data_IF_433855852316
#
_entry.id   IF_433855852316
#
_cell.length_a   1.000
_cell.length_b   1.000
_cell.length_c   1.000
_cell.angle_alpha   90.00
_cell.angle_beta   90.00
_cell.angle_gamma   90.00
#
_symmetry.space_group_name_H-M   'P 1'
#
loop_
_entity.id
_entity.type
_entity.pdbx_description
1 polymer ?
#
# COMPACT_ATOMS: atom_id res chain seq x y z
N UNK A 1 51.89 29.50 34.09
CA UNK A 1 51.99 29.85 32.38
C UNK A 1 50.74 28.63 31.88
N UNK A 2 49.86 29.00 31.80
CA UNK A 2 48.98 28.03 30.54
C UNK A 2 48.33 26.92 31.02
N UNK A 3 47.17 26.80 31.20
CA UNK A 3 45.69 26.34 30.32
C UNK A 3 46.03 25.19 29.29
N UNK A 4 45.41 24.20 29.57
CA UNK A 4 44.11 23.97 28.60
C UNK A 4 43.41 23.06 29.43
N UNK A 5 42.00 23.20 29.73
CA UNK A 5 41.04 22.44 29.61
C UNK A 5 40.47 22.12 28.54
N UNK A 6 40.53 21.17 27.93
CA UNK A 6 39.76 20.91 26.25
C UNK A 6 38.01 20.39 26.78
N UNK A 7 37.12 20.76 26.67
CA UNK A 7 36.37 20.56 26.85
C UNK A 7 35.69 19.92 25.80
N UNK A 8 35.39 18.75 25.33
CA UNK A 8 35.29 18.01 23.67
C UNK A 8 33.77 18.52 23.55
N UNK A 9 33.02 18.79 23.06
CA UNK A 9 31.70 19.36 22.85
C UNK A 9 31.51 17.66 21.55
N UNK A 10 30.45 17.03 22.23
CA UNK A 10 30.06 15.94 21.27
C UNK A 10 29.15 16.93 20.51
N UNK A 11 28.98 16.91 19.26
CA UNK A 11 28.12 17.33 18.47
C UNK A 11 26.96 16.55 18.34
N UNK A 12 25.94 16.74 18.77
CA UNK A 12 24.91 15.44 18.66
C UNK A 12 24.39 15.79 17.01
N UNK A 13 24.74 15.17 16.48
CA UNK A 13 23.63 15.38 14.75
C UNK A 13 22.06 14.84 15.30
N UNK A 14 21.41 15.45 15.61
CA UNK A 14 19.68 15.17 15.11
C UNK A 14 19.49 15.24 13.68
N UNK A 15 19.35 13.43 13.69
CA UNK A 15 19.03 13.61 11.98
C UNK A 15 17.73 13.70 11.82
N UNK A 16 16.88 14.84 11.54
CA UNK A 16 15.32 14.91 10.95
C UNK A 16 15.45 13.80 9.86
N UNK A 17 14.87 12.41 10.19
CA UNK A 17 14.09 11.60 8.98
C UNK A 17 12.76 12.64 8.48
N UNK A 18 13.01 13.09 6.93
CA UNK A 18 12.18 13.30 6.14
C UNK A 18 10.93 12.61 6.46
N UNK A 19 9.57 13.02 7.13
CA UNK A 19 8.87 12.24 6.69
C UNK A 19 8.09 12.42 5.71
N UNK A 20 8.52 11.18 4.87
CA UNK A 20 7.57 11.03 3.36
C UNK A 20 6.29 11.18 3.50
N UNK A 21 4.86 12.09 3.34
CA UNK A 21 3.71 11.82 3.15
C UNK A 21 3.10 10.66 2.58
N UNK A 22 2.66 9.50 2.58
CA UNK A 22 2.23 8.45 1.97
C UNK A 22 1.58 8.95 0.71
N UNK A 23 1.83 8.61 -0.30
CA UNK A 23 0.98 8.52 -1.75
C UNK A 23 -0.60 7.98 -1.14
N UNK A 24 -1.41 9.52 -1.81
CA UNK A 24 -2.80 9.51 -1.45
C UNK A 24 -3.75 7.93 -2.42
N UNK A 25 -4.20 7.27 -2.26
CA UNK A 25 -4.83 6.20 -2.91
C UNK A 25 -6.39 6.52 -2.85
N UNK A 26 -6.94 7.65 -2.21
CA UNK A 26 -8.41 7.73 -1.90
C UNK A 26 -8.68 7.60 -3.93
N UNK A 27 -10.11 6.42 -3.76
CA UNK A 27 -10.57 6.09 -4.70
C UNK A 27 -10.26 5.41 -5.98
N UNK A 28 -9.04 4.95 -5.19
CA UNK A 28 -8.29 3.87 -5.79
C UNK A 28 -8.69 2.83 -6.58
N UNK A 29 -9.61 2.06 -7.91
CA UNK A 29 -9.79 0.80 -7.09
C UNK A 29 -8.38 -0.55 -7.57
N UNK A 30 -8.67 -1.58 -7.09
CA UNK A 30 -7.67 -2.44 -7.66
C UNK A 30 -9.10 -3.61 -7.71
N UNK A 31 -8.77 -4.17 -9.09
CA UNK A 31 -9.75 -4.82 -10.49
C UNK A 31 -8.97 -6.00 -10.39
N UNK A 32 -9.69 -7.12 -10.42
CA UNK A 32 -9.07 -8.45 -11.01
C UNK A 32 -9.80 -9.22 -12.13
N UNK A 33 -8.64 -9.34 -13.21
CA UNK A 33 -9.37 -9.97 -14.15
C UNK A 33 -8.50 -11.65 -14.55
N UNK A 34 -9.58 -12.10 -14.53
CA UNK A 34 -8.87 -13.19 -14.77
C UNK A 34 -8.60 -13.65 -16.27
N UNK A 35 -7.56 -14.05 -16.61
CA UNK A 35 -6.40 -13.95 -18.21
C UNK A 35 -7.49 -15.56 -18.32
N UNK A 36 -8.04 -15.61 -19.54
CA UNK A 36 -8.11 -16.73 -20.51
C UNK A 36 -7.51 -16.89 -21.93
N UNK A 37 -7.73 -17.97 -22.82
CA UNK A 37 -6.62 -17.75 -23.84
C UNK A 37 -7.01 -16.87 -24.64
N UNK A 38 -8.68 -16.16 -24.57
CA UNK A 38 -9.49 -15.32 -26.07
C UNK A 38 -9.36 -13.94 -25.20
N UNK A 39 -8.97 -13.54 -23.96
CA UNK A 39 -8.74 -12.12 -23.90
C UNK A 39 -7.12 -11.78 -23.17
N UNK A 40 -6.49 -12.86 -22.92
CA UNK A 40 -4.95 -12.05 -22.47
C UNK A 40 -4.27 -11.00 -22.67
N UNK A 41 -4.30 -10.85 -24.36
CA UNK A 41 -3.92 -10.12 -24.91
C UNK A 41 -4.44 -8.81 -24.97
N UNK A 42 -5.99 -8.72 -24.97
CA UNK A 42 -6.55 -7.81 -24.73
C UNK A 42 -6.28 -6.83 -23.55
N UNK A 43 -6.02 -7.45 -21.89
CA UNK A 43 -6.21 -6.91 -21.08
C UNK A 43 -4.42 -6.30 -20.41
N UNK A 44 -3.81 -7.32 -21.42
CA UNK A 44 -2.48 -6.67 -21.14
C UNK A 44 -2.17 -5.60 -22.12
N UNK A 45 -2.82 -5.34 -23.26
CA UNK A 45 -3.08 -4.17 -24.00
C UNK A 45 -4.14 -2.88 -23.89
N UNK A 46 -5.09 -3.17 -22.55
CA UNK A 46 -5.57 -2.14 -22.05
C UNK A 46 -4.80 -1.55 -20.38
N UNK A 47 -3.95 -2.17 -20.01
CA UNK A 47 -2.69 -2.10 -19.22
C UNK A 47 -2.04 -1.09 -19.61
N UNK A 48 -1.17 -1.36 -20.85
CA UNK A 48 0.06 -0.64 -22.01
C UNK A 48 -0.84 0.42 -22.15
N UNK A 49 -2.17 0.64 -22.55
CA UNK A 49 -2.67 1.66 -23.43
C UNK A 49 -3.29 3.09 -22.30
N UNK A 50 -3.22 2.50 -21.17
CA UNK A 50 -3.53 3.23 -20.52
C UNK A 50 -3.06 3.16 -19.02
N UNK A 51 -1.65 3.03 -19.37
CA UNK A 51 -0.48 3.49 -18.35
C UNK A 51 -1.01 2.87 -17.00
N UNK A 52 -1.24 1.59 -16.94
CA UNK A 52 -2.45 1.29 -15.70
C UNK A 52 -1.17 0.61 -14.82
N UNK A 53 -0.75 0.75 -13.13
CA UNK A 53 0.02 0.17 -12.49
C UNK A 53 -0.27 -1.24 -12.30
N UNK A 54 -0.29 -2.59 -11.87
CA UNK A 54 -0.70 -3.38 -11.38
C UNK A 54 0.38 -4.15 -10.25
N UNK A 55 -0.53 -4.71 -9.17
CA UNK A 55 -0.12 -5.72 -8.37
C UNK A 55 0.32 -6.93 -8.80
N UNK A 56 -0.59 -7.67 -9.76
CA UNK A 56 -0.33 -8.82 -10.49
C UNK A 56 -0.57 -8.61 -12.13
N UNK A 57 0.98 -8.90 -12.80
CA UNK A 57 0.72 -8.61 -14.47
C UNK A 57 0.98 -10.25 -14.87
N UNK A 58 -0.06 -10.14 -15.77
CA UNK A 58 -0.90 -11.48 -16.48
C UNK A 58 0.50 -11.73 -17.60
N UNK A 59 0.72 -12.88 -17.39
CA UNK A 59 1.88 -12.92 -18.55
C UNK A 59 1.33 -14.60 -20.15
N UNK A 60 0.42 -14.56 -18.81
CA UNK A 60 -0.07 -16.15 -19.58
C UNK A 60 -1.38 -16.30 -19.45
N UNK A 61 -2.73 -17.56 -20.36
CA UNK A 61 -3.79 -17.53 -20.34
C UNK A 61 -3.80 -18.03 -18.56
N UNK A 62 -4.85 -17.95 -17.78
CA UNK A 62 -5.07 -19.03 -16.58
C UNK A 62 -4.51 -17.87 -15.48
N UNK A 63 -3.93 -16.97 -15.49
CA UNK A 63 -3.39 -16.03 -14.63
C UNK A 63 -4.23 -15.17 -14.68
N UNK A 64 -4.10 -14.32 -13.16
CA UNK A 64 -5.18 -13.01 -12.59
C UNK A 64 -4.27 -12.06 -12.81
N UNK A 65 -4.89 -10.36 -13.14
CA UNK A 65 -4.31 -9.82 -13.44
C UNK A 65 -4.83 -9.07 -12.12
N UNK A 66 -4.06 -8.26 -11.26
CA UNK A 66 -4.78 -7.20 -10.01
C UNK A 66 -4.22 -6.04 -10.58
N UNK A 67 -5.21 -4.93 -11.06
CA UNK A 67 -4.98 -3.80 -11.90
C UNK A 67 -4.90 -3.06 -11.00
N UNK A 68 -4.28 -2.04 -10.91
CA UNK A 68 -4.87 -0.33 -10.00
C UNK A 68 -5.06 0.08 -11.12
N UNK A 69 -6.23 0.98 -10.46
CA UNK A 69 -7.05 2.31 -11.90
C UNK A 69 -7.29 3.52 -10.75
N UNK A 70 -6.27 4.48 -11.33
CA UNK A 70 -7.03 5.96 -10.79
C UNK A 70 -8.69 5.98 -10.80
N UNK A 71 -8.94 7.25 -10.31
CA UNK A 71 -10.28 7.08 -9.98
C UNK A 71 -10.58 7.91 -10.94
N UNK A 72 -9.79 8.89 -12.10
CA UNK A 72 -9.68 9.55 -13.74
C UNK A 72 -10.42 8.76 -14.90
N UNK A 73 -9.28 7.55 -14.41
CA UNK A 73 -9.69 6.21 -15.54
C UNK A 73 -10.52 5.36 -15.34
N UNK A 74 -11.06 5.05 -14.06
CA UNK A 74 -12.37 4.12 -13.74
C UNK A 74 -12.88 3.60 -15.08
N UNK A 75 -13.36 5.13 -15.77
CA UNK A 75 -14.66 4.70 -16.68
C UNK A 75 -14.02 3.90 -17.98
N UNK A 76 -12.82 4.22 -18.75
CA UNK A 76 -12.33 4.26 -19.49
C UNK A 76 -12.00 2.89 -19.37
N UNK A 77 -11.37 2.44 -18.40
CA UNK A 77 -11.06 1.34 -17.89
C UNK A 77 -12.18 -0.29 -17.98
N UNK A 78 -13.19 0.95 -17.46
CA UNK A 78 -14.42 -0.35 -17.65
C UNK A 78 -15.22 -0.45 -19.11
N UNK A 79 -14.82 0.50 -19.79
CA UNK A 79 -15.36 0.55 -21.20
C UNK A 79 -14.44 -0.42 -21.85
N UNK A 80 -13.10 -0.29 -21.67
CA UNK A 80 -12.05 -1.34 -22.60
C UNK A 80 -12.56 -3.21 -21.77
N UNK A 81 -13.28 -3.22 -20.51
CA UNK A 81 -12.95 -4.69 -19.99
C UNK A 81 -14.49 -4.75 -20.09
N UNK A 82 -15.47 -4.38 -20.81
CA UNK A 82 -16.58 -4.69 -20.75
C UNK A 82 -16.99 -6.23 -21.57
N UNK A 83 -17.94 -6.64 -20.77
CA UNK A 83 -17.68 -8.41 -20.92
C UNK A 83 -16.97 -9.43 -20.27
N UNK A 84 -15.95 -9.00 -19.84
CA UNK A 84 -15.22 -9.73 -19.04
C UNK A 84 -15.31 -10.02 -17.71
N UNK A 85 -14.96 -11.02 -17.55
CA UNK A 85 -15.22 -11.21 -15.90
C UNK A 85 -14.46 -10.31 -15.33
N UNK A 86 -14.86 -10.35 -14.02
CA UNK A 86 -14.10 -9.41 -12.69
C UNK A 86 -14.30 -9.26 -11.95
N UNK A 87 -13.72 -8.98 -10.60
CA UNK A 87 -13.63 -9.27 -9.06
C UNK A 87 -13.06 -7.95 -8.47
N UNK A 88 -13.84 -7.10 -7.93
CA UNK A 88 -13.46 -5.89 -6.95
C UNK A 88 -12.63 -6.41 -6.02
N UNK A 89 -11.35 -6.31 -5.79
CA UNK A 89 -10.33 -6.68 -5.07
C UNK A 89 -10.63 -5.36 -3.60
N UNK A 90 -10.35 -4.37 -4.60
CA UNK A 90 -10.95 -2.80 -3.39
C UNK A 90 -11.67 -2.07 -3.83
N UNK A 91 -12.56 -1.78 -3.99
CA UNK A 91 -13.44 -0.49 -4.04
C UNK A 91 -13.05 1.11 -3.72
N UNK A 92 -12.31 1.35 -2.66
CA UNK A 92 -11.00 2.38 -2.07
C UNK A 92 -10.19 2.04 -1.61
N UNK A 93 -8.60 2.09 -2.36
CA UNK A 93 -7.35 1.42 -2.18
C UNK A 93 -7.03 2.26 -0.84
N UNK A 94 -7.13 3.33 -0.82
CA UNK A 94 -6.82 4.73 0.29
C UNK A 94 -7.98 3.96 1.36
N UNK A 95 -8.79 3.90 1.57
CA UNK A 95 -9.46 3.49 2.90
C UNK A 95 -9.03 2.18 3.21
N UNK A 96 -8.82 0.96 2.49
CA UNK A 96 -8.49 -0.57 2.84
C UNK A 96 -7.31 -0.38 3.90
N UNK A 97 -6.56 0.98 3.13
CA UNK A 97 -5.00 0.92 3.77
C UNK A 97 -4.93 1.67 5.26
N UNK A 98 -6.10 2.94 5.16
CA UNK A 98 -6.43 3.00 6.43
C UNK A 98 -6.92 2.66 7.45
N UNK A 99 -7.83 2.10 7.25
CA UNK A 99 -8.64 0.61 8.01
C UNK A 99 -7.56 -0.35 8.28
N UNK A 100 -6.55 -0.77 7.67
CA UNK A 100 -5.05 -1.49 8.02
C UNK A 100 -4.29 -0.72 9.02
N UNK A 101 -3.62 0.22 8.79
CA UNK A 101 -3.31 1.04 9.71
C UNK A 101 -3.75 1.34 10.33
N UNK A 102 -5.09 1.57 10.76
CA UNK A 102 -5.18 1.23 12.53
C UNK A 102 -5.86 0.48 13.13
N UNK A 103 -6.16 -0.63 12.35
CA UNK A 103 -5.80 -1.74 12.79
C UNK A 103 -4.53 -2.02 13.91
N UNK A 104 -3.40 -1.86 12.96
CA UNK A 104 -2.13 -2.28 12.83
C UNK A 104 -1.74 -1.50 14.59
N UNK A 105 -2.52 0.23 14.33
CA UNK A 105 -2.06 0.75 15.41
C UNK A 105 -3.11 0.45 17.00
N UNK A 106 -4.14 -0.18 16.65
CA UNK A 106 -4.68 -0.65 18.05
C UNK A 106 -4.10 -2.20 18.55
N UNK A 107 -3.41 -2.69 17.27
CA UNK A 107 -2.63 -4.24 17.46
C UNK A 107 -1.42 -3.34 18.84
N UNK A 108 -0.71 -2.54 18.25
CA UNK A 108 0.40 -2.35 18.91
C UNK A 108 -0.16 -1.47 20.30
N UNK A 109 -1.06 -0.43 20.24
CA UNK A 109 -1.45 -0.28 21.58
C UNK A 109 -1.93 -1.60 22.60
N UNK A 110 -2.47 -2.24 22.49
CA UNK A 110 -2.76 -3.72 23.20
C UNK A 110 -1.65 -4.62 23.57
N UNK A 111 -0.58 -4.79 22.53
CA UNK A 111 0.54 -4.79 23.11
C UNK A 111 1.52 -5.05 24.31
N UNK A 112 1.00 -3.01 24.28
CA UNK A 112 1.91 -2.17 25.02
C UNK A 112 1.14 -2.29 26.54
N UNK A 113 -0.57 -2.67 26.50
CA UNK A 113 -1.48 -2.39 27.76
C UNK A 113 -1.25 -3.81 28.18
N UNK A 114 -0.72 -5.01 27.48
CA UNK A 114 -0.74 -6.56 28.16
C UNK A 114 0.63 -6.30 28.55
N UNK A 115 1.34 -5.73 27.98
CA UNK A 115 2.86 -6.00 28.95
C UNK A 115 3.03 -5.32 30.21
N UNK A 116 1.85 -4.35 30.43
CA UNK A 116 1.94 -3.40 31.63
C UNK A 116 0.95 -4.10 32.40
N UNK A 117 0.09 -5.49 32.08
CA UNK A 117 -1.03 -6.07 32.79
C UNK A 117 -0.06 -7.56 33.92
N UNK A 118 1.45 -7.53 33.29
CA UNK A 118 1.93 -9.33 33.93
C UNK A 118 2.76 -8.58 35.22
N UNK A 119 2.26 -7.33 35.76
CA UNK A 119 2.54 -6.92 36.97
C UNK A 119 2.39 -7.03 38.34
N UNK A 120 1.31 -7.52 37.82
CA UNK A 120 0.29 -7.89 39.29
C UNK A 120 -0.25 -9.28 39.46
N UNK A 121 0.74 -10.20 39.92
CA UNK A 121 0.35 -11.58 40.37
C UNK A 121 1.79 -12.01 41.61
N UNK A 122 2.27 -11.12 42.59
CA UNK A 122 2.82 -11.87 43.33
C UNK A 122 3.18 -10.75 44.83
N UNK A 123 1.97 -10.84 45.92
CA UNK A 123 2.40 -10.70 46.97
C UNK A 123 1.17 -11.48 47.81
#
# INVERSE_FOLDING_TARGET
>A
MRSVLSLALLAANVVTAAVVSPFDYSGYKVIRVPTQKDNVKEVQRVITDLNLDTWKYPKSEGQNADIVVPPSQISSFMERISGMNIEMMHEDLGLSIRNETSFEAYSGKFILILSDCIYISNS
#
